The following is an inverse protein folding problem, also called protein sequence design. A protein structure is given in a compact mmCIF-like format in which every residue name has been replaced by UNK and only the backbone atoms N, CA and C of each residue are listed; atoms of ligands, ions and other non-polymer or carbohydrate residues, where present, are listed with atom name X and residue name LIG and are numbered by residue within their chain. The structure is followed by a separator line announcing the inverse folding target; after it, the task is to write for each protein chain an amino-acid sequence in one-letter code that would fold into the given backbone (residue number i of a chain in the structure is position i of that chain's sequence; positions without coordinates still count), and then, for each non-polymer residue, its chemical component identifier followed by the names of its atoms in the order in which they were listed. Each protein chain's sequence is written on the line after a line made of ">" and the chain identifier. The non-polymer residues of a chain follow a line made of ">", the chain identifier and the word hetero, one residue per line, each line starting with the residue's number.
data_IF_538927989318
#
_entry.id   IF_538927989318
#
_cell.length_a   1.000
_cell.length_b   1.000
_cell.length_c   1.000
_cell.angle_alpha   90.00
_cell.angle_beta   90.00
_cell.angle_gamma   90.00
#
_symmetry.space_group_name_H-M   'P 1'
#
loop_
_entity.id
_entity.type
_entity.pdbx_description
1 polymer ?
#
# COMPACT_ATOMS: atom_id res chain seq x y z
N UNK A 1 -3.83 -23.09 -4.83
CA UNK A 1 -3.25 -22.25 -3.49
C UNK A 1 -2.45 -23.00 -2.49
N UNK A 2 -0.96 -22.70 -2.22
CA UNK A 2 0.07 -23.77 -1.63
C UNK A 2 -0.32 -23.76 -0.06
N UNK A 3 -0.93 -22.70 0.40
CA UNK A 3 -0.57 -22.42 1.91
C UNK A 3 -1.87 -22.24 2.33
N UNK A 4 -2.75 -23.22 2.07
CA UNK A 4 -4.23 -23.14 2.51
C UNK A 4 -4.72 -23.48 4.16
N UNK A 5 -4.86 -23.32 4.58
CA UNK A 5 -4.95 -23.90 6.06
C UNK A 5 -6.67 -24.59 6.49
N UNK A 6 -6.62 -25.94 6.56
CA UNK A 6 -7.86 -26.08 7.33
C UNK A 6 -8.50 -25.28 8.38
N UNK A 7 -9.45 -25.42 8.57
CA UNK A 7 -10.43 -24.68 10.08
C UNK A 7 -10.31 -25.76 11.27
N UNK A 8 -10.34 -26.74 10.62
CA UNK A 8 -10.23 -28.09 11.50
C UNK A 8 -9.12 -28.30 12.29
N UNK A 9 -7.80 -27.91 11.64
CA UNK A 9 -6.35 -28.02 12.34
C UNK A 9 -6.01 -26.78 13.19
N UNK A 10 -6.77 -25.36 12.40
CA UNK A 10 -6.86 -24.10 13.30
C UNK A 10 -7.02 -24.27 14.61
N UNK A 11 -8.48 -24.87 14.96
CA UNK A 11 -9.10 -24.92 15.86
C UNK A 11 -8.71 -25.92 17.07
N UNK A 12 -7.47 -26.78 16.55
CA UNK A 12 -6.50 -27.73 17.48
C UNK A 12 -5.90 -27.05 18.80
N UNK A 13 -5.16 -26.28 17.93
CA UNK A 13 -3.26 -25.73 17.93
C UNK A 13 -3.50 -24.17 17.91
N UNK A 14 -4.69 -23.18 18.44
CA UNK A 14 -4.27 -21.86 18.36
C UNK A 14 -3.21 -21.17 18.49
N UNK A 15 -2.05 -21.64 18.86
CA UNK A 15 -0.02 -21.37 18.32
C UNK A 15 -0.32 -21.44 17.07
N UNK A 16 -0.69 -22.66 16.26
CA UNK A 16 -0.80 -22.52 14.73
C UNK A 16 -1.18 -21.23 14.10
N UNK A 17 -1.86 -20.64 14.39
CA UNK A 17 -2.85 -19.65 14.22
C UNK A 17 -1.77 -18.04 13.96
N UNK A 18 -0.52 -18.00 14.43
CA UNK A 18 0.49 -17.32 14.72
C UNK A 18 1.32 -18.04 13.15
N UNK A 19 1.71 -18.98 12.58
CA UNK A 19 2.17 -18.66 11.70
C UNK A 19 1.66 -19.04 10.46
N UNK A 20 0.64 -18.71 10.54
CA UNK A 20 -0.28 -18.55 8.91
C UNK A 20 -1.12 -17.25 8.85
N UNK A 21 -0.48 -16.28 10.15
CA UNK A 21 -0.51 -14.65 10.40
C UNK A 21 0.20 -14.08 8.96
N UNK A 22 -0.16 -14.26 7.73
CA UNK A 22 0.48 -13.46 6.72
C UNK A 22 0.03 -11.35 7.02
N UNK A 23 1.51 -10.99 7.01
CA UNK A 23 0.95 -9.36 6.73
C UNK A 23 0.32 -9.11 5.66
N UNK A 24 -0.02 -8.05 5.76
CA UNK A 24 -1.13 -7.52 4.87
C UNK A 24 -0.47 -6.75 3.55
N UNK A 25 1.18 -6.51 4.02
CA UNK A 25 2.19 -6.02 2.83
C UNK A 25 2.42 -7.08 1.91
N UNK A 26 2.95 -8.40 2.43
CA UNK A 26 2.98 -9.81 1.90
C UNK A 26 1.74 -10.39 1.17
N UNK A 27 0.32 -10.01 1.15
CA UNK A 27 -0.25 -10.26 0.63
C UNK A 27 -0.82 -9.47 -0.51
N UNK A 28 -0.22 -8.13 -0.51
CA UNK A 28 -0.26 -6.99 -1.71
C UNK A 28 1.07 -6.71 -2.52
N UNK A 29 2.10 -7.97 -2.52
CA UNK A 29 3.52 -8.23 -3.04
C UNK A 29 3.65 -7.50 -4.54
N UNK A 30 3.07 -7.85 -5.07
CA UNK A 30 2.46 -7.25 -6.84
C UNK A 30 2.38 -5.75 -6.94
N UNK A 31 1.84 -5.50 -6.10
CA UNK A 31 1.73 -3.72 -6.25
C UNK A 31 2.87 -3.24 -5.86
N UNK A 32 3.27 -1.85 -6.64
CA UNK A 32 3.64 -1.15 -6.33
C UNK A 32 4.09 -0.03 -5.18
N UNK A 33 5.06 0.13 -4.38
CA UNK A 33 5.24 0.69 -3.17
C UNK A 33 5.46 2.26 -3.55
N UNK A 34 4.94 3.23 -2.93
CA UNK A 34 5.38 4.58 -2.84
C UNK A 34 5.93 5.24 -1.39
N UNK A 35 7.18 5.60 -1.10
CA UNK A 35 7.11 6.36 0.26
C UNK A 35 7.00 7.71 0.59
N UNK A 36 6.42 7.86 1.35
CA UNK A 36 6.20 9.74 1.31
C UNK A 36 6.81 10.18 2.68
N UNK A 37 6.94 11.47 2.34
CA UNK A 37 7.44 12.48 3.31
C UNK A 37 6.80 12.50 4.79
N UNK A 38 7.59 12.60 6.10
CA UNK A 38 6.72 12.45 7.31
C UNK A 38 5.27 13.60 7.19
N UNK A 39 5.83 14.97 6.78
CA UNK A 39 4.63 15.86 6.68
C UNK A 39 3.40 15.39 5.70
N UNK A 40 3.09 14.52 4.71
CA UNK A 40 1.78 13.77 4.15
C UNK A 40 1.30 12.97 4.65
N UNK A 41 2.51 12.21 6.12
CA UNK A 41 1.15 11.08 6.78
C UNK A 41 -0.40 11.73 6.93
N UNK A 42 -0.37 12.61 8.26
CA UNK A 42 -1.36 12.58 8.51
C UNK A 42 -2.70 13.04 7.01
N UNK A 43 -1.73 13.54 5.71
CA UNK A 43 -2.95 13.99 4.83
C UNK A 43 -3.53 11.92 4.35
N UNK A 44 -2.61 11.53 4.27
CA UNK A 44 -2.61 10.28 3.19
C UNK A 44 -3.99 9.31 4.54
N UNK A 45 -3.55 9.69 5.87
CA UNK A 45 -4.40 8.90 7.13
C UNK A 45 -5.70 9.49 6.82
N UNK A 46 -5.57 10.91 6.34
CA UNK A 46 -7.39 11.77 6.64
C UNK A 46 -7.85 11.24 5.20
N UNK A 47 -7.44 10.76 4.14
CA UNK A 47 -8.12 10.16 2.56
C UNK A 47 -7.81 11.34 1.54
N UNK A 48 -6.59 12.33 2.04
CA UNK A 48 -6.37 13.31 1.56
C UNK A 48 -5.38 12.97 0.08
N UNK A 49 -5.84 14.33 -0.73
CA UNK A 49 -4.82 13.49 -1.96
C UNK A 49 -3.42 14.26 -1.57
N UNK A 50 -1.95 13.17 -1.89
CA UNK A 50 -0.71 13.50 -2.56
C UNK A 50 -0.30 13.62 -3.50
N UNK A 51 0.64 14.85 -3.64
CA UNK A 51 1.17 14.86 -5.27
C UNK A 51 2.91 14.69 -5.31
N UNK A 52 3.62 14.38 -6.09
CA UNK A 52 4.78 13.66 -6.27
C UNK A 52 5.85 14.73 -5.32
N UNK A 53 5.64 15.85 -5.31
CA UNK A 53 6.67 16.53 -4.12
C UNK A 53 6.58 16.04 -2.90
N UNK A 54 5.55 15.65 -2.08
CA UNK A 54 5.35 15.22 -0.86
C UNK A 54 5.89 13.49 -0.50
N UNK A 55 5.96 13.04 -2.07
CA UNK A 55 7.19 11.59 -2.20
C UNK A 55 8.53 11.53 -1.89
N UNK A 56 9.07 10.78 -1.25
CA UNK A 56 10.44 10.51 -1.14
C UNK A 56 11.30 9.51 -2.62
N UNK A 57 10.06 8.25 -2.73
CA UNK A 57 10.20 7.20 -3.74
C UNK A 57 9.39 7.02 -4.37
N UNK A 58 9.37 6.99 -5.67
CA UNK A 58 8.38 6.83 -6.59
C UNK A 58 9.33 5.69 -7.75
N UNK A 59 8.80 4.94 -8.06
CA UNK A 59 9.17 3.85 -8.91
C UNK A 59 8.81 4.32 -10.37
N UNK A 60 9.66 4.62 -11.09
CA UNK A 60 9.72 5.17 -12.44
C UNK A 60 8.76 4.83 -13.55
N UNK A 61 8.52 3.91 -13.50
CA UNK A 61 7.17 2.87 -13.93
C UNK A 61 6.23 3.70 -13.97
N UNK A 62 5.95 3.95 -12.62
CA UNK A 62 4.51 4.60 -11.92
C UNK A 62 4.44 6.34 -12.44
N UNK A 63 5.43 7.08 -12.35
CA UNK A 63 5.90 8.35 -13.03
C UNK A 63 4.87 9.03 -14.86
N UNK A 64 4.71 7.29 -15.22
CA UNK A 64 3.98 8.07 -16.75
C UNK A 64 2.37 7.08 -16.99
N UNK A 65 2.16 6.28 -15.95
CA UNK A 65 1.04 5.62 -15.85
C UNK A 65 -0.17 5.59 -15.09
N UNK A 66 -1.35 5.84 -15.56
CA UNK A 66 -2.33 6.53 -14.86
C UNK A 66 -3.03 5.39 -14.18
N UNK A 67 -4.32 5.37 -13.58
CA UNK A 67 -4.77 4.53 -12.42
C UNK A 67 -3.54 3.21 -12.43
N UNK A 68 -2.71 3.22 -11.47
CA UNK A 68 -2.40 2.16 -11.13
C UNK A 68 -2.72 2.04 -9.90
N UNK A 69 -2.94 0.86 -9.37
CA UNK A 69 -3.24 0.81 -7.56
C UNK A 69 -1.56 0.97 -7.20
N UNK A 70 -1.55 1.58 -5.28
CA UNK A 70 0.09 1.32 -5.41
C UNK A 70 -0.26 1.45 -3.73
N UNK A 71 0.87 0.87 -3.19
CA UNK A 71 0.83 0.89 -1.50
C UNK A 71 1.50 2.26 -1.39
N UNK A 72 1.12 3.00 0.02
CA UNK A 72 1.80 3.96 0.07
C UNK A 72 2.11 3.62 1.57
N UNK A 73 3.66 3.98 1.71
CA UNK A 73 4.07 3.63 3.11
C UNK A 73 5.00 4.69 3.56
N UNK A 74 5.12 5.10 4.94
CA UNK A 74 5.59 5.93 5.30
C UNK A 74 7.65 5.39 5.22
N UNK A 75 8.34 6.76 6.03
CA UNK A 75 9.99 6.40 6.27
C UNK A 75 10.52 5.21 6.55
N UNK A 76 9.13 4.89 7.54
CA UNK A 76 9.85 3.49 8.69
C UNK A 76 9.22 2.28 7.97
N UNK A 77 8.69 2.38 7.22
CA UNK A 77 8.36 1.11 6.76
C UNK A 77 6.75 0.88 6.94
N UNK A 78 5.75 1.38 7.48
CA UNK A 78 4.63 1.31 7.86
C UNK A 78 3.20 1.32 6.76
N UNK A 79 2.81 0.32 6.53
CA UNK A 79 1.68 0.55 5.47
C UNK A 79 0.70 1.57 5.74
N UNK A 80 0.50 2.83 5.18
CA UNK A 80 -0.77 3.46 5.53
C UNK A 80 -1.70 3.32 4.77
N UNK A 81 -1.92 3.17 3.50
CA UNK A 81 -3.00 3.21 3.15
C UNK A 81 -2.88 2.08 1.44
N UNK A 82 -3.84 2.04 0.73
CA UNK A 82 -3.54 1.87 -1.03
C UNK A 82 -4.05 2.90 -1.29
N UNK A 83 -3.60 3.41 -2.62
CA UNK A 83 -3.90 4.75 -3.44
C UNK A 83 -3.90 4.12 -4.86
N UNK A 84 -4.41 4.87 -5.97
CA UNK A 84 -4.29 5.10 -7.09
C UNK A 84 -3.73 6.33 -7.78
N UNK A 85 -3.01 6.08 -8.62
CA UNK A 85 -2.55 7.02 -9.61
C UNK A 85 -2.96 7.78 -10.55
N UNK A 86 -3.65 9.16 -10.32
CA UNK A 86 -4.27 10.03 -11.02
C UNK A 86 -3.18 11.01 -11.83
N UNK A 87 -3.40 10.85 -12.87
CA UNK A 87 -2.24 11.71 -14.20
C UNK A 87 -3.84 12.44 -15.30
N UNK A 88 -3.59 13.97 -14.83
CA UNK A 88 -4.11 14.51 -16.09
C UNK A 88 -3.68 15.15 -17.11
N UNK A 89 -3.51 15.34 -18.29
CA UNK A 89 -2.83 15.94 -19.57
C UNK A 89 -1.97 17.37 -18.91
N UNK A 90 -0.54 16.97 -19.14
CA UNK A 90 0.34 18.23 -18.45
C UNK A 90 0.43 18.77 -17.40
N UNK A 91 -0.51 17.62 -16.58
CA UNK A 91 -0.13 17.90 -14.80
C UNK A 91 0.85 17.21 -14.27
N UNK A 92 1.13 17.45 -13.06
CA UNK A 92 1.46 16.33 -12.32
C UNK A 92 0.95 15.48 -11.97
N UNK A 93 1.25 13.96 -11.49
CA UNK A 93 0.94 12.94 -10.67
C UNK A 93 0.28 12.97 -9.58
N UNK A 94 -0.87 12.69 -9.36
CA UNK A 94 -1.01 12.47 -7.91
C UNK A 94 -1.89 11.18 -7.44
N UNK A 95 -1.72 10.97 -6.10
CA UNK A 95 -2.10 9.79 -5.78
C UNK A 95 -3.47 9.94 -4.54
N UNK A 96 -4.45 9.18 -5.03
CA UNK A 96 -5.56 8.96 -3.71
C UNK A 96 -5.34 7.89 -2.99
N UNK A 97 -6.07 8.00 -1.99
CA UNK A 97 -6.15 7.56 -0.71
C UNK A 97 -7.83 6.27 -1.74
N UNK A 98 -7.65 4.87 -1.25
CA UNK A 98 -9.09 4.12 -1.33
C UNK A 98 -9.09 3.79 0.14
N UNK A 99 -9.67 4.22 0.54
CA UNK A 99 -10.22 3.71 2.19
C UNK A 99 -10.37 1.97 2.11
N UNK A 100 -9.62 1.59 3.03
CA UNK A 100 -9.94 0.28 3.39
C UNK A 100 -10.75 0.20 4.52
#
# INVERSE_FOLDING_TARGET
>A
IEDSLNLKELKKETALGKRYLISIDSALEELSKITVKSEAIKTVLNGGVISSEQIVEIPEGLKTRKNKFVKIFDAKGNLLSLGTSIKEKGKNIFFKQIIL
#
